data_IF_366556618366
#
_entry.id   IF_366556618366
#
_cell.length_a   1.000
_cell.length_b   1.000
_cell.length_c   1.000
_cell.angle_alpha   90.00
_cell.angle_beta   90.00
_cell.angle_gamma   90.00
#
_symmetry.space_group_name_H-M   'P 1'
#
loop_
_entity.id
_entity.type
_entity.pdbx_description
1 polymer ?
#
# COMPACT_ATOMS: atom_id res chain seq x y z
N UNK A 1 -21.03 -6.00 14.89
CA UNK A 1 -21.96 -6.10 14.90
C UNK A 1 -21.68 -5.41 12.95
N UNK A 2 -22.10 -5.66 11.88
CA UNK A 2 -21.65 -5.81 10.30
C UNK A 2 -21.76 -3.78 10.45
N UNK A 3 -20.80 -3.03 9.70
CA UNK A 3 -20.10 -1.87 9.31
C UNK A 3 -20.90 -1.20 8.46
N UNK A 4 -21.77 -2.15 7.60
CA UNK A 4 -22.17 -1.91 6.25
C UNK A 4 -23.83 -1.97 6.59
N UNK A 5 -24.16 -2.29 7.43
CA UNK A 5 -25.55 -2.63 7.62
C UNK A 5 -26.51 -1.64 7.82
N UNK A 6 -26.10 -0.51 8.34
CA UNK A 6 -27.15 0.59 8.29
C UNK A 6 -26.94 0.68 6.80
N UNK A 7 -25.93 1.71 6.03
CA UNK A 7 -25.37 1.66 5.02
C UNK A 7 -26.69 1.01 3.78
N UNK A 8 -26.26 -0.25 3.50
CA UNK A 8 -26.73 -1.01 2.84
C UNK A 8 -28.19 -1.43 3.01
N UNK A 9 -29.15 -0.85 4.56
CA UNK A 9 -30.69 -0.91 4.89
C UNK A 9 -30.71 0.18 4.35
N UNK A 10 -30.28 1.24 3.53
CA UNK A 10 -30.51 2.31 3.26
C UNK A 10 -30.74 2.58 2.05
N UNK A 11 -29.90 1.20 0.84
CA UNK A 11 -29.55 1.23 -0.57
C UNK A 11 -30.67 -0.47 -1.18
N UNK A 12 -30.83 -0.93 -0.55
CA UNK A 12 -31.33 -1.95 -0.59
C UNK A 12 -33.22 -1.36 -1.43
N UNK A 13 -33.69 -0.23 -0.67
CA UNK A 13 -34.84 0.41 -0.99
C UNK A 13 -34.87 1.24 -2.21
N UNK A 14 -33.79 1.39 -3.33
CA UNK A 14 -33.48 2.55 -3.86
C UNK A 14 -33.71 1.69 -5.20
N UNK A 15 -33.86 2.28 -6.28
CA UNK A 15 -33.92 2.22 -7.70
C UNK A 15 -32.35 1.41 -8.30
N UNK A 16 -32.80 0.44 -8.96
CA UNK A 16 -31.29 -0.16 -9.63
C UNK A 16 -30.72 0.72 -9.87
N UNK A 17 -30.71 2.11 -10.80
CA UNK A 17 -29.97 2.61 -10.80
C UNK A 17 -28.95 3.86 -9.22
N UNK A 18 -29.80 4.09 -8.69
CA UNK A 18 -29.10 4.31 -7.30
C UNK A 18 -28.22 3.41 -6.59
N UNK A 19 -28.69 2.31 -6.57
CA UNK A 19 -28.39 1.02 -6.19
C UNK A 19 -26.83 0.77 -7.12
N UNK A 20 -26.78 1.04 -8.14
CA UNK A 20 -26.06 1.51 -9.22
C UNK A 20 -24.24 2.23 -8.61
N UNK A 21 -25.02 3.41 -8.02
CA UNK A 21 -24.20 4.78 -8.00
C UNK A 21 -24.05 4.85 -6.57
N UNK A 22 -24.63 4.08 -6.27
CA UNK A 22 -24.29 3.86 -4.28
C UNK A 22 -23.08 3.16 -3.62
N UNK A 23 -23.68 1.91 -4.79
CA UNK A 23 -22.73 0.46 -4.61
C UNK A 23 -21.12 0.67 -3.89
N UNK A 24 -20.22 1.55 -4.79
CA UNK A 24 -19.10 2.08 -4.59
C UNK A 24 -18.81 2.41 -2.98
N UNK A 25 -19.71 2.93 -2.47
CA UNK A 25 -19.95 3.42 -1.14
C UNK A 25 -19.96 2.12 -0.09
N UNK A 26 -20.41 1.19 -0.47
CA UNK A 26 -20.63 0.36 0.91
C UNK A 26 -18.65 -0.30 0.71
N UNK A 27 -17.98 -0.60 -1.02
CA UNK A 27 -17.18 -0.84 -0.61
C UNK A 27 -16.09 0.09 0.36
N UNK A 28 -16.23 1.13 0.71
CA UNK A 28 -15.41 1.97 1.71
C UNK A 28 -15.37 1.28 3.33
N UNK A 29 -16.90 1.09 3.62
CA UNK A 29 -17.22 0.82 4.79
C UNK A 29 -16.70 -0.67 5.11
N UNK A 30 -16.72 -1.47 4.13
CA UNK A 30 -16.25 -2.73 4.46
C UNK A 30 -17.43 -3.59 5.16
N UNK A 31 -17.44 -5.21 5.57
CA UNK A 31 -18.44 -6.16 5.82
C UNK A 31 -19.04 -6.88 5.52
N UNK A 32 -19.13 -8.29 6.04
CA UNK A 32 -19.74 -9.42 5.29
C UNK A 32 -20.60 -9.05 3.98
N UNK A 33 -21.57 -7.77 4.62
CA UNK A 33 -23.06 -7.68 4.28
C UNK A 33 -22.61 -7.18 2.31
N UNK A 34 -21.89 -6.23 2.22
CA UNK A 34 -21.40 -5.28 1.42
C UNK A 34 -20.60 -6.19 0.44
N UNK A 35 -19.62 -7.13 1.67
CA UNK A 35 -18.66 -8.16 0.24
C UNK A 35 -19.62 -8.97 -0.24
N UNK A 36 -20.62 -9.65 0.24
CA UNK A 36 -21.50 -10.46 -0.20
C UNK A 36 -22.40 -9.95 -2.11
N UNK A 37 -22.94 -8.61 -1.96
CA UNK A 37 -23.56 -7.77 -2.43
C UNK A 37 -22.35 -6.90 -3.75
N UNK A 38 -21.10 -6.84 -3.45
CA UNK A 38 -20.00 -6.71 -4.21
C UNK A 38 -19.89 -8.35 -5.30
N UNK A 39 -19.17 -9.02 -4.13
CA UNK A 39 -19.24 -10.36 -5.51
C UNK A 39 -20.15 -10.87 -6.33
N UNK A 40 -21.96 -10.82 -5.74
CA UNK A 40 -22.37 -10.48 -6.86
C UNK A 40 -22.64 -10.25 -7.86
N UNK A 41 -22.04 -8.86 -7.41
CA UNK A 41 -21.97 -7.66 -8.39
C UNK A 41 -21.01 -7.87 -9.71
N UNK A 42 -19.73 -8.59 -8.87
CA UNK A 42 -18.52 -8.85 -9.46
C UNK A 42 -18.78 -10.12 -10.58
N UNK A 43 -19.85 -11.09 -10.26
CA UNK A 43 -19.83 -12.18 -10.76
C UNK A 43 -20.99 -12.24 -12.06
N UNK A 44 -22.31 -11.13 -12.05
CA UNK A 44 -22.62 -10.45 -13.00
C UNK A 44 -22.27 -9.49 -14.38
N UNK A 45 -22.03 -10.12 -15.55
CA UNK A 45 -21.34 -9.31 -16.85
C UNK A 45 -22.07 -7.91 -16.57
N UNK A 46 -23.26 -7.57 -16.57
CA UNK A 46 -23.76 -6.00 -16.82
C UNK A 46 -23.08 -5.12 -15.21
N UNK A 47 -22.83 -6.16 -14.46
CA UNK A 47 -22.49 -5.26 -13.37
C UNK A 47 -20.95 -5.52 -12.77
N UNK A 48 -20.10 -6.25 -13.47
CA UNK A 48 -18.55 -6.93 -13.33
C UNK A 48 -17.51 -5.58 -12.89
N UNK A 49 -18.00 -4.52 -13.61
CA UNK A 49 -17.05 -3.70 -14.19
C UNK A 49 -17.18 -2.91 -12.21
N UNK A 50 -18.14 -2.30 -11.99
CA UNK A 50 -18.75 -1.43 -10.52
C UNK A 50 -18.41 -2.47 -9.81
N UNK A 51 -18.65 -3.89 -9.49
CA UNK A 51 -18.10 -4.94 -8.42
C UNK A 51 -16.81 -4.37 -7.96
N UNK A 52 -16.28 -4.51 -9.40
CA UNK A 52 -14.71 -4.55 -9.12
C UNK A 52 -14.02 -3.38 -8.71
N UNK A 53 -14.66 -2.39 -9.03
CA UNK A 53 -14.31 -0.90 -8.56
C UNK A 53 -14.66 -0.20 -7.31
N UNK A 54 -15.78 -1.26 -7.15
CA UNK A 54 -16.39 -1.53 -5.48
C UNK A 54 -15.26 -2.26 -4.39
N UNK A 55 -14.81 -2.97 -4.99
CA UNK A 55 -14.07 -4.34 -4.19
C UNK A 55 -12.69 -3.03 -3.95
N UNK A 56 -12.54 -2.56 -5.41
CA UNK A 56 -11.12 -1.70 -4.81
C UNK A 56 -11.09 -0.35 -4.17
N UNK A 57 -12.34 -0.23 -3.32
CA UNK A 57 -12.66 0.94 -2.56
C UNK A 57 -12.31 0.04 -0.99
N UNK A 58 -11.90 -1.12 -0.99
CA UNK A 58 -12.09 -1.89 0.34
C UNK A 58 -11.21 -1.83 1.19
N UNK A 59 -11.63 -1.04 2.52
CA UNK A 59 -10.74 -0.37 3.96
C UNK A 59 -9.36 -1.18 4.14
N UNK A 60 -9.49 -2.53 3.79
CA UNK A 60 -8.21 -3.49 4.56
C UNK A 60 -8.39 -4.54 3.40
N UNK A 61 -6.97 -5.28 3.94
CA UNK A 61 -6.32 -6.73 3.13
C UNK A 61 -7.08 -7.87 2.73
N UNK A 62 -8.54 -7.56 3.47
CA UNK A 62 -9.22 -8.68 3.68
C UNK A 62 -9.76 -9.56 2.31
N UNK A 63 -9.74 -8.67 1.07
CA UNK A 63 -10.18 -8.47 -0.30
C UNK A 63 -8.87 -8.78 -1.10
N UNK A 64 -7.49 -9.01 -0.44
CA UNK A 64 -6.35 -9.19 -1.15
C UNK A 64 -6.37 -10.29 -2.26
N UNK A 65 -6.88 -11.97 -1.58
CA UNK A 65 -6.76 -12.75 -2.75
C UNK A 65 -7.81 -12.52 -4.11
N UNK A 66 -8.79 -11.88 -3.94
CA UNK A 66 -9.74 -11.58 -4.49
C UNK A 66 -8.92 -10.40 -5.49
N UNK A 67 -8.47 -9.47 -5.06
CA UNK A 67 -7.96 -8.24 -5.87
C UNK A 67 -6.55 -8.83 -6.78
N UNK A 68 -6.40 -9.90 -6.08
CA UNK A 68 -4.94 -10.35 -6.94
C UNK A 68 -5.47 -11.02 -7.96
N UNK A 69 -6.71 -12.06 -8.27
CA UNK A 69 -7.27 -12.72 -9.15
C UNK A 69 -7.66 -11.96 -10.20
N UNK A 70 -8.25 -10.57 -10.05
CA UNK A 70 -8.77 -9.39 -11.06
C UNK A 70 -7.75 -9.07 -11.80
N UNK A 71 -6.93 -8.78 -10.67
CA UNK A 71 -4.98 -7.87 -11.18
C UNK A 71 -4.58 -9.16 -12.03
N UNK A 72 -4.47 -10.28 -12.14
CA UNK A 72 -4.18 -11.35 -12.72
C UNK A 72 -4.96 -11.71 -14.05
N UNK A 73 -6.60 -11.67 -14.20
CA UNK A 73 -7.09 -12.45 -15.08
C UNK A 73 -8.16 -11.84 -15.71
N UNK A 74 -8.14 -10.83 -14.81
CA UNK A 74 -9.75 -9.84 -15.46
C UNK A 74 -9.48 -9.49 -17.21
N UNK A 75 -10.38 -9.49 -17.57
CA UNK A 75 -11.02 -9.50 -19.20
C UNK A 75 -10.43 -7.65 -19.53
N UNK A 76 -10.64 -6.98 -18.92
CA UNK A 76 -10.26 -5.72 -19.04
C UNK A 76 -8.80 -5.34 -18.62
N UNK A 77 -8.04 -4.76 -19.06
CA UNK A 77 -6.65 -4.20 -18.36
C UNK A 77 -7.27 -3.17 -17.69
N UNK A 78 -8.08 -2.25 -17.86
CA UNK A 78 -8.31 -1.50 -17.10
C UNK A 78 -8.62 -1.53 -15.57
N UNK A 79 -9.41 -2.80 -15.44
CA UNK A 79 -10.10 -3.47 -14.24
C UNK A 79 -8.74 -3.88 -13.61
N UNK A 80 -7.87 -4.57 -14.09
CA UNK A 80 -6.32 -5.14 -13.76
C UNK A 80 -5.60 -4.23 -13.04
N UNK A 81 -5.17 -3.01 -13.41
CA UNK A 81 -4.87 -2.00 -13.07
C UNK A 81 -5.09 -1.37 -12.22
N UNK A 82 -6.75 -1.35 -11.99
CA UNK A 82 -7.29 -0.39 -11.02
C UNK A 82 -7.20 -1.62 -9.57
N UNK A 83 -7.28 -2.75 -9.73
CA UNK A 83 -6.74 -4.09 -8.60
C UNK A 83 -5.82 -4.08 -7.78
N UNK A 84 -4.55 -3.83 -9.08
CA UNK A 84 -3.34 -3.74 -8.91
C UNK A 84 -2.90 -2.40 -7.73
N UNK A 85 -3.57 -1.40 -8.12
CA UNK A 85 -3.14 0.13 -7.70
C UNK A 85 -4.00 -0.12 -6.46
N UNK A 86 -5.09 -0.85 -5.94
CA UNK A 86 -5.96 -0.86 -4.86
C UNK A 86 -5.01 -2.37 -4.13
N UNK A 87 -4.42 -3.04 -4.65
CA UNK A 87 -3.53 -3.77 -4.14
C UNK A 87 -2.34 -3.34 -3.54
N UNK A 88 -1.56 -2.41 -3.98
CA UNK A 88 -0.86 -0.99 -3.54
C UNK A 88 -1.24 -0.70 -1.99
N UNK A 89 -2.15 0.02 -2.31
CA UNK A 89 -2.63 0.95 -0.92
C UNK A 89 -3.34 -0.01 -0.47
N UNK A 90 -3.59 -1.31 -0.21
CA UNK A 90 -4.20 -1.98 1.52
C UNK A 90 -2.74 -3.15 1.71
N UNK A 91 -1.95 -3.28 0.82
CA UNK A 91 -0.81 -4.50 1.21
C UNK A 91 -0.03 -3.80 2.69
N UNK A 92 0.05 -2.55 2.47
CA UNK A 92 0.82 -1.99 4.25
C UNK A 92 0.40 -1.62 5.07
N UNK A 93 -1.22 -2.00 4.68
CA UNK A 93 -1.91 -1.21 6.05
C UNK A 93 -2.45 -2.18 7.13
N UNK A 94 -2.27 -1.13 8.47
CA UNK A 94 -2.41 -2.32 9.67
C UNK A 94 -3.44 -3.01 9.43
N UNK A 95 -4.18 -4.04 9.61
CA UNK A 95 -5.01 -4.53 9.50
C UNK A 95 -5.25 -6.34 10.14
N UNK A 96 -4.25 -6.03 11.19
CA UNK A 96 -4.45 -7.21 12.21
C UNK A 96 -3.39 -8.23 11.21
N UNK A 97 -3.13 -8.31 10.14
CA UNK A 97 -1.99 -8.82 9.34
C UNK A 97 -0.74 -8.62 10.03
N UNK A 98 0.32 -9.60 10.14
CA UNK A 98 1.69 -9.35 10.67
C UNK A 98 2.66 -8.69 9.76
N UNK A 99 3.19 -8.31 9.96
CA UNK A 99 4.39 -7.51 8.85
C UNK A 99 5.07 -8.16 8.09
N UNK A 100 5.41 -9.12 8.13
CA UNK A 100 5.58 -10.56 6.84
C UNK A 100 4.42 -10.43 6.38
N UNK A 101 3.07 -10.79 6.46
CA UNK A 101 1.89 -10.94 5.54
C UNK A 101 1.44 -9.48 4.56
N UNK A 102 1.53 -8.57 5.10
CA UNK A 102 2.06 -7.39 4.18
C UNK A 102 2.88 -7.44 3.93
N UNK A 103 4.17 -7.39 4.22
CA UNK A 103 5.12 -7.29 2.96
C UNK A 103 5.26 -8.00 1.91
N UNK A 104 4.77 -9.43 2.62
CA UNK A 104 4.50 -10.63 1.60
C UNK A 104 4.02 -10.33 0.37
N UNK A 105 2.25 -9.58 0.81
CA UNK A 105 1.42 -9.27 -0.61
C UNK A 105 2.17 -7.88 -0.84
N UNK A 106 2.57 -6.72 -0.62
CA UNK A 106 3.58 -5.44 -1.71
C UNK A 106 4.45 -6.26 -1.88
N UNK A 107 5.23 -7.35 -1.81
CA UNK A 107 6.56 -7.67 -2.90
C UNK A 107 5.92 -8.60 -4.19
N UNK A 108 4.49 -9.53 -4.19
CA UNK A 108 3.93 -10.15 -4.76
C UNK A 108 3.74 -8.93 -6.02
N UNK A 109 2.64 -7.80 -5.22
CA UNK A 109 2.07 -6.50 -5.83
C UNK A 109 3.22 -5.61 -6.87
N UNK A 110 4.32 -5.83 -6.04
CA UNK A 110 5.48 -4.82 -6.73
C UNK A 110 5.67 -5.81 -8.18
N UNK A 111 5.86 -7.34 -7.94
CA UNK A 111 6.47 -8.26 -9.20
C UNK A 111 4.93 -8.26 -10.13
N UNK A 112 4.16 -7.84 -10.07
CA UNK A 112 3.01 -7.45 -11.26
C UNK A 112 3.17 -6.14 -11.24
N UNK A 113 3.62 -4.98 -11.10
CA UNK A 113 4.09 -3.83 -11.59
C UNK A 113 4.87 -3.63 -12.61
N UNK A 114 4.10 -2.95 -13.73
CA UNK A 114 5.00 -3.17 -15.51
C UNK A 114 5.61 -1.91 -15.53
N UNK A 115 5.03 -1.21 -15.01
CA UNK A 115 5.16 0.50 -15.00
C UNK A 115 5.80 1.19 -13.52
N UNK A 116 7.33 2.07 -14.12
CA UNK A 116 7.96 2.43 -12.99
C UNK A 116 6.96 3.57 -11.94
N UNK A 117 6.11 3.99 -12.73
CA UNK A 117 4.94 4.64 -11.21
C UNK A 117 4.11 3.42 -10.62
N UNK A 118 3.67 2.40 -10.70
CA UNK A 118 2.85 1.62 -9.80
C UNK A 118 3.78 1.16 -9.14
N UNK A 119 5.46 0.81 -9.46
CA UNK A 119 6.69 0.63 -8.52
C UNK A 119 7.03 1.78 -7.39
N UNK A 120 7.17 2.54 -7.80
CA UNK A 120 7.36 4.24 -6.94
C UNK A 120 6.30 4.15 -6.02
N UNK A 121 4.75 3.64 -6.22
CA UNK A 121 4.02 3.82 -5.49
C UNK A 121 4.17 2.77 -4.59
N UNK A 122 4.23 1.72 -4.92
CA UNK A 122 4.53 0.54 -3.99
C UNK A 122 6.05 0.96 -3.39
N UNK A 123 7.04 1.42 -3.56
CA UNK A 123 7.82 1.37 -3.03
C UNK A 123 8.17 2.22 -1.84
N UNK A 124 6.87 3.64 -1.90
CA UNK A 124 6.42 4.37 -0.81
C UNK A 124 6.21 4.64 0.35
N UNK A 125 4.89 3.34 -0.52
CA UNK A 125 4.07 3.09 0.70
C UNK A 125 4.89 1.75 1.90
N UNK A 126 5.85 0.99 1.01
CA UNK A 126 6.65 0.03 1.67
C UNK A 126 7.17 0.54 3.39
N UNK A 127 7.44 1.84 3.32
CA UNK A 127 7.83 2.09 5.02
C UNK A 127 6.84 2.23 5.93
N UNK A 128 5.34 2.04 5.49
CA UNK A 128 4.48 2.24 6.44
C UNK A 128 4.45 0.07 7.36
N UNK A 129 5.10 -0.34 6.57
CA UNK A 129 5.82 -1.87 7.27
C UNK A 129 6.72 -1.46 8.15
N UNK A 130 6.95 -1.65 9.19
CA UNK A 130 7.98 -1.16 10.03
C UNK A 130 8.87 -2.42 10.70
N UNK A 131 9.54 -3.26 9.47
CA UNK A 131 10.11 -4.40 10.05
C UNK A 131 11.49 -4.14 9.15
N UNK A 132 12.37 -4.97 9.54
CA UNK A 132 13.81 -5.27 9.41
C UNK A 132 13.35 -6.01 7.64
N UNK A 133 12.92 -6.86 7.45
CA UNK A 133 12.47 -7.42 6.72
C UNK A 133 12.08 -6.23 4.94
N UNK A 134 11.15 -5.44 5.58
CA UNK A 134 11.37 -4.44 4.87
C UNK A 134 12.43 -3.19 4.14
N UNK A 135 13.33 -2.72 5.28
CA UNK A 135 14.35 -2.36 4.90
C UNK A 135 15.70 -3.56 3.94
N UNK A 136 15.25 -4.57 3.95
CA UNK A 136 15.63 -5.68 2.97
C UNK A 136 15.34 -5.96 1.97
N UNK A 137 13.90 -5.82 2.03
CA UNK A 137 13.22 -5.56 0.45
C UNK A 137 13.68 -4.49 -0.07
N UNK A 138 14.21 -3.06 0.70
CA UNK A 138 14.25 -1.84 -0.32
C UNK A 138 15.07 -1.64 -0.73
N UNK A 139 16.60 -2.31 -0.46
CA UNK A 139 17.51 -1.92 -0.38
C UNK A 139 17.81 -2.78 -1.86
N UNK A 140 17.70 -3.43 -2.45
CA UNK A 140 18.10 -3.63 -3.76
C UNK A 140 17.63 -2.44 -4.93
N UNK A 141 16.35 -1.80 -4.58
CA UNK A 141 16.17 -0.65 -5.24
C UNK A 141 16.97 0.69 -5.44
N UNK A 142 17.71 0.49 -4.60
CA UNK A 142 19.09 1.85 -4.91
C UNK A 142 19.98 1.62 -5.55
N UNK A 143 20.08 0.24 -6.14
CA UNK A 143 21.03 -0.07 -7.45
C UNK A 143 20.55 0.36 -8.88
N UNK A 144 18.89 0.83 -8.86
CA UNK A 144 17.89 0.81 -9.99
C UNK A 144 18.22 2.38 -9.92
N UNK A 145 19.02 3.71 -11.15
CA UNK A 145 18.59 4.96 -11.11
C UNK A 145 17.39 5.64 -10.47
N UNK A 146 16.19 4.56 -11.44
CA UNK A 146 14.75 5.03 -11.99
C UNK A 146 14.24 5.35 -10.42
N UNK A 147 14.64 4.26 -9.14
CA UNK A 147 13.99 4.10 -7.69
C UNK A 147 15.44 4.10 -6.70
N UNK A 148 16.21 4.96 -7.03
CA UNK A 148 17.46 4.88 -5.95
C UNK A 148 16.90 6.10 -5.21
N UNK A 149 16.45 7.15 -5.31
CA UNK A 149 16.04 8.14 -4.36
C UNK A 149 14.89 7.96 -3.71
N UNK A 150 13.96 7.08 -4.09
CA UNK A 150 13.01 6.57 -3.41
C UNK A 150 13.15 5.42 -2.37
N UNK A 151 14.41 4.53 -2.75
CA UNK A 151 14.57 3.67 -2.03
C UNK A 151 15.44 4.29 -0.88
N UNK A 152 16.18 5.07 -0.78
CA UNK A 152 16.76 6.02 -0.02
C UNK A 152 16.23 6.81 0.88
N UNK A 153 14.94 6.88 0.07
CA UNK A 153 13.99 7.99 1.33
C UNK A 153 13.06 6.88 2.27
N UNK A 154 12.63 5.56 1.63
CA UNK A 154 12.38 4.71 2.34
C UNK A 154 13.19 4.24 3.51
N UNK A 155 13.97 3.89 3.15
CA UNK A 155 15.17 3.32 4.47
C UNK A 155 15.05 4.37 5.44
N UNK A 156 15.38 5.79 5.45
CA UNK A 156 15.40 6.66 6.16
C UNK A 156 14.24 6.74 6.93
N UNK A 157 12.52 6.69 6.38
CA UNK A 157 11.30 6.77 7.31
C UNK A 157 11.79 5.56 8.14
N UNK A 158 12.34 4.24 7.70
CA UNK A 158 11.79 3.37 8.39
C UNK A 158 13.33 3.31 9.31
N UNK A 159 14.15 4.49 9.19
CA UNK A 159 15.58 4.29 10.29
C UNK A 159 14.75 5.47 11.60
N UNK A 160 13.99 6.25 11.03
CA UNK A 160 13.19 7.60 11.62
C UNK A 160 12.34 6.54 13.01
N UNK A 161 12.27 5.25 12.81
CA UNK A 161 11.38 4.37 13.90
C UNK A 161 12.70 3.89 15.22
N UNK A 162 13.28 4.17 16.06
CA UNK A 162 14.06 3.80 17.32
C UNK A 162 14.10 2.52 17.72
N UNK A 163 12.95 2.11 17.90
CA UNK A 163 13.12 0.74 18.04
C UNK A 163 13.17 -0.51 17.18
N UNK A 164 12.89 -0.11 15.92
CA UNK A 164 13.26 -0.84 15.03
C UNK A 164 14.89 -0.83 14.83
N UNK A 165 15.30 0.55 14.78
CA UNK A 165 16.39 1.12 14.21
C UNK A 165 17.71 0.01 15.30
N UNK A 166 17.58 0.42 16.55
CA UNK A 166 18.35 0.55 17.72
C UNK A 166 18.31 -1.60 17.48
N UNK A 167 17.39 -2.18 17.74
CA UNK A 167 16.93 -3.34 17.92
C UNK A 167 17.51 -4.14 16.45
N UNK A 168 18.37 -3.61 15.64
CA UNK A 168 19.17 -3.66 14.48
C UNK A 168 19.85 -3.36 14.01
N UNK A 169 20.66 -2.35 14.82
CA UNK A 169 21.73 -1.52 14.94
C UNK A 169 22.64 -1.15 13.85
N UNK A 170 23.42 -2.43 13.53
CA UNK A 170 24.79 -2.57 12.68
C UNK A 170 23.87 -2.98 11.23
N UNK A 171 22.93 -3.40 10.60
CA UNK A 171 22.52 -3.43 9.45
C UNK A 171 21.83 -2.00 9.16
N UNK A 172 21.10 -1.22 10.11
CA UNK A 172 20.68 0.20 9.97
C UNK A 172 22.07 1.08 9.48
N UNK A 173 23.54 0.72 10.68
CA UNK A 173 24.03 1.36 9.84
C UNK A 173 24.91 1.45 8.48
N UNK A 174 25.04 -0.01 8.29
CA UNK A 174 25.22 0.00 6.74
C UNK A 174 24.76 0.12 6.00
N UNK A 175 23.09 0.24 6.26
CA UNK A 175 21.93 0.52 5.19
C UNK A 175 22.29 2.19 4.82
N UNK A 176 21.82 2.98 6.22
CA UNK A 176 22.09 4.52 6.08
C UNK A 176 23.85 4.78 5.45
N UNK A 177 24.87 4.01 5.70
CA UNK A 177 26.34 4.56 5.06
C UNK A 177 26.01 4.90 3.36
N UNK A 178 24.91 3.24 3.06
CA UNK A 178 24.91 3.72 1.55
C UNK A 178 23.70 4.93 1.26
N UNK A 179 22.96 5.09 1.44
CA UNK A 179 21.87 6.18 1.64
C UNK A 179 22.95 7.29 1.01
N UNK A 180 23.96 7.90 2.25
CA UNK A 180 24.48 8.59 2.47
C UNK A 180 25.68 8.70 1.17
N UNK A 181 25.75 7.40 0.19
CA UNK A 181 26.13 7.33 -0.88
C UNK A 181 25.57 7.49 -2.42
N UNK A 182 24.44 7.54 -2.21
CA UNK A 182 23.83 6.96 -3.17
C UNK A 182 22.61 8.26 -3.48
N UNK A 183 22.16 8.77 -2.44
CA UNK A 183 21.02 10.09 -1.91
C UNK A 183 21.37 11.36 -2.59
N UNK A 184 20.95 11.99 -3.31
CA UNK A 184 21.12 12.91 -3.90
C UNK A 184 20.40 14.07 -2.94
N UNK A 185 18.97 13.73 -2.68
CA UNK A 185 18.70 15.08 -1.73
C UNK A 185 19.64 15.06 -0.36
N UNK A 186 20.23 16.71 0.02
CA UNK A 186 20.46 16.79 1.07
C UNK A 186 19.93 16.45 2.50
N UNK A 187 18.61 16.51 2.17
CA UNK A 187 17.72 16.29 2.79
C UNK A 187 17.53 14.72 3.99
N UNK A 188 17.57 13.77 2.98
CA UNK A 188 17.82 12.05 2.92
C UNK A 188 19.26 11.96 3.65
N UNK A 189 19.87 12.51 3.22
CA UNK A 189 21.60 12.69 3.78
C UNK A 189 21.31 13.15 4.95
N UNK A 190 21.33 14.13 5.11
CA UNK A 190 20.90 15.03 6.64
C UNK A 190 20.68 13.91 7.72
N UNK A 191 19.11 13.09 7.45
CA UNK A 191 18.44 12.26 8.00
C UNK A 191 19.36 11.05 8.32
N UNK A 192 19.91 10.34 7.22
CA UNK A 192 20.66 9.36 7.63
C UNK A 192 21.79 9.62 8.15
N UNK A 193 22.50 10.41 8.56
CA UNK A 193 24.11 11.17 8.96
C UNK A 193 23.49 11.56 10.39
N UNK A 194 22.31 11.48 10.90
CA UNK A 194 21.81 12.09 12.19
C UNK A 194 20.92 10.33 12.53
N UNK A 195 20.65 9.39 12.49
CA UNK A 195 20.34 8.15 12.75
C UNK A 195 21.26 7.62 12.86
N UNK A 196 22.15 7.41 12.21
CA UNK A 196 23.93 7.12 13.11
C UNK A 196 24.37 7.36 14.14
N UNK A 197 23.92 8.74 14.35
CA UNK A 197 24.59 9.51 15.67
C UNK A 197 23.35 8.79 16.12
N UNK A 198 22.41 8.08 16.56
CA UNK A 198 21.15 8.35 17.33
C UNK A 198 20.25 9.31 17.73
N UNK A 199 20.27 10.46 16.82
CA UNK A 199 19.74 11.49 16.98
C UNK A 199 18.38 11.57 16.14
N UNK A 200 16.95 12.06 16.64
CA UNK A 200 16.02 12.21 15.99
C UNK A 200 16.04 13.73 15.24
N UNK A 201 15.35 13.37 13.69
CA UNK A 201 15.52 14.59 12.50
C UNK A 201 14.05 14.83 13.27
N UNK A 202 13.39 16.12 13.15
CA UNK A 202 12.48 17.44 12.89
C UNK A 202 12.29 17.81 11.80
N UNK A 203 11.02 17.59 10.77
CA UNK A 203 10.73 18.25 9.61
C UNK A 203 11.01 20.08 10.39
N UNK A 204 12.21 20.86 9.75
CA UNK A 204 11.64 22.26 10.29
C UNK A 204 10.81 22.64 9.68
N UNK A 205 10.21 23.96 10.47
CA UNK A 205 8.74 24.80 10.34
C UNK A 205 8.90 25.91 8.78
N UNK A 206 7.88 25.66 8.22
CA UNK A 206 8.28 26.30 6.85
C UNK A 206 8.83 27.41 7.24
N UNK A 207 9.38 28.63 6.80
CA UNK A 207 9.68 29.76 7.54
C UNK A 207 7.93 30.49 6.86
N UNK A 208 7.53 31.05 7.37
CA UNK A 208 6.37 32.00 7.69
C UNK A 208 6.60 33.17 6.37
#
# INVERSE_FOLDING_TARGET
ADPSAPLWSAIKGRSADDQRQLTPTLGRVGGAAALAAIHAAIADPATHALGVASLCNWPDGGVAGDLLAIARTDADPNLQRLALRSLIRIAPLPDGRSDRRRLDLLRTTIAMCDADTETSLALERAKAIRSIDTLRFVLPFMDDPRFAELACLTVVELAHHSGLRESHREEFHRSLDRVIAVAKDPTTVDRAQRYKKGQTWVRPKPAS
#
